data_IF_767551825954
#
_entry.id   IF_767551825954
#
_cell.length_a   1.000
_cell.length_b   1.000
_cell.length_c   1.000
_cell.angle_alpha   90.00
_cell.angle_beta   90.00
_cell.angle_gamma   90.00
#
_symmetry.space_group_name_H-M   'P 1'
#
loop_
_entity.id
_entity.type
_entity.pdbx_description
1 polymer ?
#
# COMPACT_ATOMS: atom_id res chain seq x y z
N UNK A 1 -41.90 28.22 -14.22
CA UNK A 1 -41.43 27.40 -14.69
C UNK A 1 -40.15 27.35 -14.90
N UNK A 2 -39.15 27.01 -14.28
CA UNK A 2 -37.24 26.77 -14.58
C UNK A 2 -36.56 27.85 -14.25
N UNK A 3 -36.21 28.41 -12.83
CA UNK A 3 -34.80 27.21 -12.58
C UNK A 3 -33.86 28.22 -11.79
N UNK A 4 -33.38 28.52 -10.58
CA UNK A 4 -32.24 29.39 -9.65
C UNK A 4 -30.99 28.62 -10.21
N UNK A 5 -30.26 29.58 -10.74
CA UNK A 5 -28.97 29.37 -11.87
C UNK A 5 -27.98 29.64 -10.10
N UNK A 6 -28.26 28.78 -8.85
CA UNK A 6 -27.44 29.11 -7.94
C UNK A 6 -26.17 28.75 -8.02
N UNK A 7 -25.22 29.80 -8.37
CA UNK A 7 -23.47 29.40 -8.56
C UNK A 7 -23.24 29.17 -6.79
N UNK A 8 -22.94 27.26 -6.38
CA UNK A 8 -22.56 26.66 -5.61
C UNK A 8 -21.00 25.96 -5.86
N UNK A 9 -20.05 27.03 -5.52
CA UNK A 9 -18.98 27.36 -5.15
C UNK A 9 -18.56 25.94 -4.12
N UNK A 10 -18.04 25.05 -5.49
CA UNK A 10 -17.34 23.68 -5.19
C UNK A 10 -15.98 24.15 -4.73
N UNK A 11 -15.31 25.47 -4.18
CA UNK A 11 -14.00 25.06 -3.72
C UNK A 11 -13.95 24.93 -2.27
N UNK A 12 -14.29 23.67 -1.75
CA UNK A 12 -14.20 23.35 -0.63
C UNK A 12 -13.88 22.06 -0.04
N UNK A 13 -13.29 20.60 -1.30
CA UNK A 13 -13.53 19.53 -0.74
C UNK A 13 -11.99 19.10 -1.20
N UNK A 14 -10.72 19.54 -0.55
CA UNK A 14 -9.64 18.81 -0.69
C UNK A 14 -10.08 17.57 0.20
N UNK A 15 -10.51 16.44 -0.72
CA UNK A 15 -11.15 15.22 -0.33
C UNK A 15 -9.91 14.80 0.13
N UNK A 16 -10.21 14.13 1.91
CA UNK A 16 -9.79 13.61 2.49
C UNK A 16 -8.64 12.35 1.92
N UNK A 17 -6.98 12.64 1.76
CA UNK A 17 -6.29 11.63 0.92
C UNK A 17 -6.44 10.39 2.14
N UNK A 18 -7.17 9.38 1.24
CA UNK A 18 -6.88 8.23 2.65
C UNK A 18 -5.85 8.46 2.78
N UNK A 19 -5.51 8.09 4.44
CA UNK A 19 -4.17 7.68 5.23
C UNK A 19 -3.49 6.52 5.06
N UNK A 20 -2.50 6.79 4.24
CA UNK A 20 -1.99 5.15 4.15
C UNK A 20 -2.37 4.20 5.14
N UNK A 21 -2.39 2.81 4.46
CA UNK A 21 -3.10 2.36 5.43
C UNK A 21 -1.90 1.86 6.42
N UNK A 22 -1.92 1.42 7.67
CA UNK A 22 -1.04 1.51 8.93
C UNK A 22 -0.59 -0.15 8.51
N UNK A 23 0.41 -0.19 9.10
CA UNK A 23 1.86 -1.57 9.21
C UNK A 23 0.39 -2.78 9.51
N UNK A 24 -0.19 -2.77 10.32
CA UNK A 24 -0.94 -3.53 10.77
C UNK A 24 -2.40 -4.06 9.85
N UNK A 25 -3.12 -2.77 9.18
CA UNK A 25 -3.73 -3.29 8.00
C UNK A 25 -3.15 -3.65 6.62
N UNK A 26 -1.80 -3.66 6.65
CA UNK A 26 -1.01 -3.77 5.35
C UNK A 26 -0.92 -5.29 5.71
N UNK A 27 -0.47 -6.39 6.60
CA UNK A 27 -0.18 -7.13 7.22
C UNK A 27 -1.66 -7.95 7.67
N UNK A 28 -2.73 -7.34 7.79
CA UNK A 28 -3.94 -8.58 7.38
C UNK A 28 -4.53 -8.11 6.32
N UNK A 29 -3.81 -7.73 5.30
CA UNK A 29 -4.51 -7.51 3.44
C UNK A 29 -3.70 -8.75 3.56
N UNK A 30 -2.30 -8.80 3.54
CA UNK A 30 -1.53 -9.69 2.73
C UNK A 30 -1.92 -11.11 3.77
N UNK A 31 -2.07 -11.35 4.62
CA UNK A 31 -2.40 -12.13 5.52
C UNK A 31 -3.83 -13.11 4.55
N UNK A 32 -4.72 -12.01 4.92
CA UNK A 32 -5.97 -12.73 4.11
C UNK A 32 -5.78 -12.89 2.41
N UNK A 33 -4.56 -12.34 1.65
CA UNK A 33 -4.33 -12.84 0.10
C UNK A 33 -3.48 -14.00 0.16
N UNK A 34 -2.75 -14.05 1.01
CA UNK A 34 -1.39 -15.25 0.96
C UNK A 34 -1.64 -15.88 1.86
N UNK A 35 -2.63 -16.16 2.32
CA UNK A 35 -2.96 -16.59 3.79
C UNK A 35 -1.76 -17.34 4.67
N UNK A 36 -1.19 -16.38 5.18
CA UNK A 36 0.01 -16.00 5.81
C UNK A 36 -0.25 -17.04 7.22
N UNK A 37 0.75 -17.73 7.61
CA UNK A 37 0.81 -18.62 9.24
C UNK A 37 1.44 -17.34 10.04
N UNK A 38 0.63 -17.66 11.38
CA UNK A 38 0.74 -16.28 12.80
C UNK A 38 2.69 -15.96 12.75
N UNK A 39 3.04 -17.22 12.53
CA UNK A 39 4.80 -17.31 12.38
C UNK A 39 5.40 -16.06 11.87
N UNK A 40 4.49 -16.15 10.18
CA UNK A 40 4.92 -15.03 8.85
C UNK A 40 4.45 -13.85 9.78
N UNK A 41 3.29 -13.82 10.49
CA UNK A 41 2.63 -12.78 10.22
C UNK A 41 3.89 -11.60 11.35
N UNK A 42 3.84 -12.60 12.32
CA UNK A 42 5.25 -12.06 13.67
C UNK A 42 6.16 -11.70 12.79
N UNK A 43 6.85 -12.29 11.94
CA UNK A 43 7.75 -11.93 11.88
C UNK A 43 7.72 -10.70 10.46
N UNK A 44 6.51 -10.64 10.02
CA UNK A 44 6.43 -9.43 9.18
C UNK A 44 6.14 -8.09 9.74
N UNK A 45 5.63 -8.06 11.52
CA UNK A 45 5.30 -7.22 11.74
C UNK A 45 6.77 -6.60 12.26
N UNK A 46 7.37 -7.43 12.61
CA UNK A 46 9.28 -7.40 13.13
C UNK A 46 9.85 -6.73 11.85
N UNK A 47 10.26 -7.07 11.09
CA UNK A 47 10.30 -6.70 9.81
C UNK A 47 9.84 -5.17 9.40
N UNK A 48 8.98 -5.35 9.38
CA UNK A 48 8.46 -3.64 9.24
C UNK A 48 8.42 -2.80 10.23
N UNK A 49 8.61 -2.92 11.46
CA UNK A 49 9.16 -2.01 12.81
C UNK A 49 10.51 -1.59 12.60
N UNK A 50 11.67 -2.81 12.14
CA UNK A 50 12.81 -2.77 11.82
C UNK A 50 13.60 -1.90 10.94
N UNK A 51 12.44 -1.49 9.96
CA UNK A 51 12.22 -0.54 9.08
C UNK A 51 11.73 0.75 9.39
N UNK A 52 10.97 0.86 10.07
CA UNK A 52 9.83 2.14 10.10
C UNK A 52 10.57 2.98 10.21
N UNK A 53 11.72 3.17 10.81
CA UNK A 53 12.68 4.32 11.60
C UNK A 53 13.09 4.43 10.09
N UNK A 54 13.74 3.92 9.37
CA UNK A 54 14.67 3.97 8.51
C UNK A 54 13.73 4.55 6.58
N UNK A 55 12.47 4.19 6.84
CA UNK A 55 11.22 4.36 6.01
C UNK A 55 11.06 6.01 6.67
N UNK A 56 11.23 6.30 7.47
CA UNK A 56 11.13 8.34 7.11
C UNK A 56 12.72 8.89 6.82
N UNK A 57 13.10 8.51 6.60
CA UNK A 57 14.73 9.16 6.10
C UNK A 57 14.07 9.02 4.34
N UNK A 58 13.61 10.18 3.47
CA UNK A 58 13.64 10.29 2.05
C UNK A 58 14.48 9.86 1.38
N UNK A 59 15.86 9.81 1.77
CA UNK A 59 17.17 9.50 0.98
C UNK A 59 17.26 7.93 0.63
N UNK A 60 17.02 7.42 1.60
CA UNK A 60 16.93 5.86 1.78
C UNK A 60 15.57 4.79 1.58
N UNK A 61 14.91 6.05 1.73
CA UNK A 61 13.25 4.75 2.09
C UNK A 61 13.18 4.32 0.44
N UNK A 62 13.82 4.39 -0.67
CA UNK A 62 13.32 3.85 -1.56
C UNK A 62 14.05 2.23 -1.82
N UNK A 63 15.19 2.40 -1.01
CA UNK A 63 16.53 1.37 -0.70
C UNK A 63 15.77 0.74 0.12
N UNK A 64 15.35 1.22 1.50
CA UNK A 64 15.03 0.53 2.43
C UNK A 64 13.72 -0.26 2.10
N UNK A 65 12.83 0.47 1.16
CA UNK A 65 11.67 -0.18 0.97
C UNK A 65 12.15 -1.59 -0.10
N UNK A 66 12.96 -1.58 -0.58
CA UNK A 66 13.84 -2.96 -1.04
C UNK A 66 13.69 -4.08 -0.68
N UNK A 67 14.96 -3.40 0.60
CA UNK A 67 15.48 -4.22 1.34
C UNK A 67 14.40 -4.81 2.32
N UNK A 68 13.19 -4.04 2.75
CA UNK A 68 12.17 -4.61 3.71
C UNK A 68 11.22 -5.67 2.52
N UNK A 69 10.63 -5.15 1.51
CA UNK A 69 10.42 -6.17 0.24
C UNK A 69 11.11 -7.61 0.36
N UNK A 70 12.85 -7.48 0.18
CA UNK A 70 13.32 -8.36 -0.61
C UNK A 70 13.23 -9.43 1.11
N UNK A 71 13.47 -9.13 2.41
CA UNK A 71 13.19 -9.83 3.85
C UNK A 71 11.79 -10.37 3.94
N UNK A 72 10.67 -9.77 3.31
CA UNK A 72 9.44 -9.93 3.25
C UNK A 72 9.58 -11.82 2.16
N UNK A 73 9.48 -11.01 0.96
CA UNK A 73 9.48 -11.96 0.24
C UNK A 73 10.43 -13.87 0.76
N UNK A 74 11.24 -13.39 1.42
CA UNK A 74 12.37 -14.75 1.97
C UNK A 74 11.60 -15.15 3.03
N UNK A 75 10.47 -14.73 3.48
CA UNK A 75 9.81 -15.71 4.46
C UNK A 75 8.50 -16.58 4.09
N UNK A 76 8.14 -16.12 2.91
CA UNK A 76 7.15 -16.73 1.81
C UNK A 76 7.81 -17.82 1.48
N UNK A 77 6.15 -18.81 0.83
CA UNK A 77 6.97 -20.08 0.53
C UNK A 77 6.43 -19.63 -1.13
N UNK A 78 7.46 -20.42 -1.54
CA UNK A 78 7.06 -20.09 -3.74
C UNK A 78 5.76 -20.00 -3.92
N UNK A 79 4.94 -20.85 -3.74
CA UNK A 79 3.25 -20.23 -4.24
C UNK A 79 3.06 -19.33 -3.36
N UNK A 80 3.23 -18.59 -2.59
CA UNK A 80 2.80 -17.28 -1.73
C UNK A 80 3.72 -16.53 -2.33
N UNK A 81 4.76 -16.22 -2.89
CA UNK A 81 5.82 -15.35 -3.27
C UNK A 81 4.99 -15.00 -5.10
N UNK A 82 4.72 -16.00 -5.60
CA UNK A 82 4.14 -15.85 -6.85
C UNK A 82 2.58 -14.83 -6.67
N UNK A 83 1.73 -15.34 -5.53
CA UNK A 83 0.56 -14.67 -5.26
C UNK A 83 1.09 -12.87 -4.67
N UNK A 84 1.87 -13.15 -3.95
CA UNK A 84 2.66 -11.79 -3.35
C UNK A 84 2.97 -10.61 -5.09
N UNK A 85 4.18 -11.15 -5.86
CA UNK A 85 4.14 -10.88 -6.84
C UNK A 85 2.74 -10.35 -8.02
N UNK A 86 2.35 -11.28 -7.98
CA UNK A 86 1.10 -11.29 -8.70
C UNK A 86 -0.13 -9.58 -8.69
N UNK A 87 0.03 -9.81 -6.77
CA UNK A 87 -1.17 -9.01 -6.68
C UNK A 87 -0.61 -7.13 -6.44
N UNK A 88 1.38 -8.19 -6.56
CA UNK A 88 1.64 -6.24 -6.55
C UNK A 88 2.09 -5.76 -8.12
N UNK A 89 2.04 -6.60 -9.31
CA UNK A 89 1.02 -6.22 -10.52
C UNK A 89 0.19 -5.74 -10.76
N UNK A 90 -0.61 -6.44 -10.29
CA UNK A 90 -1.91 -5.97 -10.16
C UNK A 90 -2.67 -4.47 -9.91
N UNK A 91 -1.72 -4.44 -8.54
CA UNK A 91 -1.50 -2.77 -7.73
C UNK A 91 -1.30 -1.55 -8.54
N UNK A 92 -0.14 -2.27 -9.23
CA UNK A 92 0.33 -1.44 -10.43
C UNK A 92 -0.56 -0.74 -11.50
N UNK A 93 -1.28 -1.78 -11.70
CA UNK A 93 -2.75 -1.75 -12.58
C UNK A 93 -3.84 -0.17 -12.94
N UNK A 94 -3.24 -0.09 -11.12
CA UNK A 94 -4.57 1.80 -11.44
C UNK A 94 -4.63 2.46 -12.67
N UNK A 95 -5.48 2.47 -13.20
CA UNK A 95 -5.87 3.02 -14.74
C UNK A 95 -4.81 4.79 -14.63
N UNK A 96 -3.81 4.52 -15.82
CA UNK A 96 -3.14 5.84 -15.99
C UNK A 96 -4.12 6.46 -15.99
N UNK A 97 -4.46 7.73 -14.85
CA UNK A 97 -5.10 8.86 -15.08
C UNK A 97 -5.38 9.64 -16.35
N UNK A 98 -5.54 9.37 -17.57
CA UNK A 98 -5.88 9.79 -18.37
C UNK A 98 -5.36 11.11 -18.90
N UNK A 99 -5.15 11.61 -20.22
CA UNK A 99 -4.35 13.36 -20.55
C UNK A 99 -5.41 13.89 -20.15
N UNK A 100 -5.32 15.05 -19.03
CA UNK A 100 -5.46 16.66 -18.89
C UNK A 100 -6.24 16.76 -19.76
N UNK A 101 -7.11 16.88 -20.64
CA UNK A 101 -7.37 17.87 -22.15
C UNK A 101 -8.02 18.53 -21.25
#
# INVERSE_FOLDING_TARGET
MVALTSLSYAQGQRGQRPEPPSVEEMIKMATKELSLSKEQVSEWEVIHEKYADALKDRSSAQETRKKMEEELEATLTENQLEKYIENRKKGGNRPQRGPRQ
#
